data_IF_896774012108
#
_entry.id   IF_896774012108
#
_cell.length_a   1.000
_cell.length_b   1.000
_cell.length_c   1.000
_cell.angle_alpha   90.00
_cell.angle_beta   90.00
_cell.angle_gamma   90.00
#
_symmetry.space_group_name_H-M   'P 1'
#
loop_
_entity.id
_entity.type
_entity.pdbx_description
1 polymer ?
#
# COMPACT_ATOMS: atom_id res chain seq x y z
N UNK A 1 1.44 22.33 11.61
CA UNK A 1 2.10 21.58 10.76
C UNK A 1 2.29 22.08 9.61
N UNK A 2 3.39 22.49 9.17
CA UNK A 2 3.95 23.27 7.92
C UNK A 2 3.71 23.33 6.60
N UNK A 3 3.70 24.25 5.94
CA UNK A 3 2.84 24.47 4.01
C UNK A 3 3.95 22.98 3.71
N UNK A 4 5.36 22.40 3.62
CA UNK A 4 5.88 21.80 2.71
C UNK A 4 5.23 20.17 3.20
N UNK A 5 5.09 19.99 4.77
CA UNK A 5 3.97 19.15 4.74
C UNK A 5 2.69 18.66 4.55
N UNK A 6 2.11 19.98 4.40
CA UNK A 6 0.94 19.76 3.66
C UNK A 6 0.94 19.42 2.33
N UNK A 7 1.98 20.29 1.39
CA UNK A 7 1.88 20.27 0.32
C UNK A 7 2.31 18.39 0.09
N UNK A 8 3.35 17.93 0.95
CA UNK A 8 3.41 16.57 0.81
C UNK A 8 2.28 15.69 0.98
N UNK A 9 1.02 15.93 1.72
CA UNK A 9 0.08 14.84 1.82
C UNK A 9 -0.42 15.24 0.66
N UNK A 10 -0.99 16.40 0.72
CA UNK A 10 -1.93 16.60 -1.08
C UNK A 10 -1.03 16.06 -2.32
N UNK A 11 0.01 15.82 -2.50
CA UNK A 11 0.40 15.36 -3.26
C UNK A 11 0.74 14.00 -3.52
N UNK A 12 -0.36 13.14 -2.21
CA UNK A 12 0.38 11.89 -2.00
C UNK A 12 1.59 11.51 -1.71
N UNK A 13 2.37 11.78 -1.26
CA UNK A 13 3.71 11.41 -0.34
C UNK A 13 3.43 10.96 1.01
N UNK A 14 3.06 9.70 1.51
CA UNK A 14 2.77 9.30 2.38
C UNK A 14 4.05 8.95 2.94
N UNK A 15 5.27 8.96 2.89
CA UNK A 15 6.31 8.20 2.94
C UNK A 15 7.34 9.06 2.37
N UNK A 16 8.49 9.17 4.06
CA UNK A 16 9.44 10.31 3.34
C UNK A 16 10.27 9.68 3.93
N UNK A 17 12.10 9.02 3.25
CA UNK A 17 13.13 8.41 4.06
C UNK A 17 14.55 10.09 3.52
N UNK A 18 14.23 10.08 5.35
CA UNK A 18 15.47 11.17 5.72
C UNK A 18 16.63 10.72 5.99
N UNK A 19 17.98 11.09 5.21
CA UNK A 19 19.42 10.51 5.34
C UNK A 19 19.83 11.52 6.33
N UNK A 20 20.38 11.67 7.69
CA UNK A 20 21.43 12.67 7.91
C UNK A 20 22.81 11.59 8.22
N UNK A 21 23.87 13.04 8.07
CA UNK A 21 24.94 12.68 8.38
C UNK A 21 24.93 12.42 10.10
N UNK A 22 26.46 12.08 10.08
CA UNK A 22 26.77 12.19 12.01
C UNK A 22 26.48 13.21 12.46
N UNK A 23 27.01 14.74 12.40
CA UNK A 23 26.63 16.03 12.93
C UNK A 23 25.08 16.33 12.85
N UNK A 24 23.65 15.74 12.44
CA UNK A 24 22.62 15.66 11.97
C UNK A 24 21.99 16.67 11.09
N UNK A 25 22.98 16.77 9.79
CA UNK A 25 22.48 17.54 8.94
C UNK A 25 22.05 16.83 8.35
N UNK A 26 20.92 17.21 7.59
CA UNK A 26 19.92 16.49 6.30
C UNK A 26 20.71 16.13 5.28
N UNK A 27 21.12 14.88 4.54
CA UNK A 27 22.22 15.00 3.48
C UNK A 27 21.12 14.34 2.10
N UNK A 28 20.39 13.38 2.53
CA UNK A 28 19.08 13.60 1.19
C UNK A 28 17.84 13.25 1.71
N UNK A 29 16.73 13.41 1.16
CA UNK A 29 15.40 13.13 1.37
C UNK A 29 14.79 12.42 -0.05
N UNK A 30 14.56 11.24 0.18
CA UNK A 30 13.55 10.36 -0.68
C UNK A 30 12.42 10.27 -0.48
N UNK A 31 11.14 10.98 -1.05
CA UNK A 31 9.79 11.17 -0.77
C UNK A 31 9.17 9.72 -1.99
N UNK A 32 8.08 9.04 -1.54
CA UNK A 32 7.89 7.38 -1.68
C UNK A 32 6.05 7.78 -1.50
N UNK A 33 5.60 7.41 -3.03
CA UNK A 33 3.98 7.25 -2.92
C UNK A 33 4.23 5.96 -3.82
N UNK A 34 2.58 5.78 -4.25
CA UNK A 34 1.64 4.64 -5.16
C UNK A 34 2.39 4.80 -5.95
N UNK A 35 2.92 5.69 -6.51
CA UNK A 35 3.37 5.78 -7.99
C UNK A 35 4.58 6.02 -8.36
N UNK A 36 5.44 6.07 -7.69
CA UNK A 36 7.06 6.02 -7.66
C UNK A 36 7.94 4.85 -7.16
N UNK A 37 6.55 3.98 -5.93
CA UNK A 37 7.54 2.61 -5.31
C UNK A 37 7.72 1.53 -5.99
N UNK A 38 8.42 1.24 -6.31
CA UNK A 38 9.05 -0.18 -6.79
C UNK A 38 9.43 -1.06 -6.15
N UNK A 39 8.61 -1.76 -5.59
CA UNK A 39 9.24 -3.07 -4.69
C UNK A 39 10.16 -4.12 -5.49
N UNK A 40 11.60 -3.87 -4.69
CA UNK A 40 12.61 -4.92 -5.32
C UNK A 40 11.94 -5.98 -4.94
N UNK A 41 12.23 -7.22 -5.96
CA UNK A 41 12.15 -8.60 -5.85
C UNK A 41 11.52 -9.23 -4.68
N UNK A 42 13.01 -9.01 -3.52
CA UNK A 42 13.11 -9.42 -2.71
C UNK A 42 11.68 -9.23 -1.11
N UNK A 43 11.86 -7.94 -1.40
CA UNK A 43 10.58 -6.55 -0.36
C UNK A 43 9.58 -7.54 -1.08
N UNK A 44 8.84 -7.91 -2.22
CA UNK A 44 8.00 -8.60 -2.70
C UNK A 44 7.38 -9.96 -2.11
N UNK A 45 8.96 -10.73 -2.35
CA UNK A 45 9.00 -12.29 -1.91
C UNK A 45 7.94 -11.92 -0.13
N UNK A 46 9.83 -10.91 0.37
CA UNK A 46 9.02 -11.44 1.85
C UNK A 46 7.82 -10.72 2.23
N UNK A 47 7.12 -9.78 1.95
CA UNK A 47 5.67 -8.71 1.83
C UNK A 47 4.63 -10.40 1.33
N UNK A 48 4.58 -11.01 0.38
CA UNK A 48 4.01 -12.39 -0.15
C UNK A 48 4.40 -13.41 1.20
N UNK A 49 5.38 -13.47 1.30
CA UNK A 49 5.59 -14.66 2.53
C UNK A 49 4.56 -14.38 4.00
N UNK A 50 5.09 -13.20 4.40
CA UNK A 50 4.39 -12.65 5.29
C UNK A 50 2.69 -12.60 5.42
N UNK A 51 2.40 -12.56 3.81
CA UNK A 51 0.68 -12.53 3.85
C UNK A 51 0.24 -13.83 3.56
N UNK A 52 1.03 -14.94 3.36
CA UNK A 52 0.44 -16.37 2.83
C UNK A 52 -0.43 -16.77 3.80
N UNK A 53 0.00 -16.90 4.96
CA UNK A 53 -0.50 -17.53 5.87
C UNK A 53 -2.30 -17.35 6.31
N UNK A 54 -1.82 -15.96 6.62
CA UNK A 54 -3.69 -14.87 6.66
C UNK A 54 -4.16 -15.14 5.22
N UNK A 55 -3.66 -15.57 4.45
CA UNK A 55 -4.24 -16.14 3.12
C UNK A 55 -5.35 -17.78 2.76
N UNK A 56 -4.39 -17.79 3.02
CA UNK A 56 -4.68 -19.68 3.12
C UNK A 56 -5.64 -19.54 4.50
N UNK A 57 -5.75 -19.15 5.63
CA UNK A 57 -6.51 -19.39 6.29
C UNK A 57 -8.07 -18.99 5.72
N UNK A 58 -7.86 -17.38 5.16
CA UNK A 58 -8.88 -16.77 4.57
C UNK A 58 -9.39 -17.71 3.52
N UNK A 59 -8.84 -18.51 2.53
CA UNK A 59 -9.59 -19.26 1.32
C UNK A 59 -9.85 -21.17 2.32
N UNK A 60 -9.46 -21.45 3.31
CA UNK A 60 -10.10 -22.19 4.13
C UNK A 60 -11.28 -22.67 4.17
N UNK A 61 -11.66 -20.78 5.19
CA UNK A 61 -12.79 -21.13 5.32
C UNK A 61 -14.27 -20.60 3.77
N UNK A 62 -14.97 -21.61 3.73
CA UNK A 62 -15.77 -21.69 2.79
C UNK A 62 -16.61 -19.96 2.64
N UNK A 63 -17.40 -19.87 4.06
CA UNK A 63 -17.91 -18.62 4.52
C UNK A 63 -17.19 -17.17 4.16
N UNK A 64 -16.42 -17.24 4.33
CA UNK A 64 -15.04 -16.15 3.69
C UNK A 64 -15.05 -16.18 1.92
N UNK A 65 -14.99 -17.37 1.52
CA UNK A 65 -14.77 -17.58 0.01
C UNK A 65 -16.25 -17.12 -0.81
N UNK A 66 -17.18 -17.39 0.14
CA UNK A 66 -18.66 -16.97 -0.43
C UNK A 66 -18.96 -15.29 0.09
N UNK A 67 -18.59 -15.08 1.12
CA UNK A 67 -18.30 -13.52 1.28
C UNK A 67 -17.93 -12.79 0.46
N UNK A 68 -16.71 -13.33 0.07
CA UNK A 68 -15.73 -12.37 -1.13
C UNK A 68 -16.44 -12.31 -2.42
N UNK A 69 -17.41 -13.88 -3.32
CA UNK A 69 -17.78 -13.49 -4.17
C UNK A 69 -18.99 -12.87 -4.33
N UNK A 70 -19.75 -12.61 -3.07
CA UNK A 70 -20.89 -12.26 -3.24
C UNK A 70 -20.73 -10.27 -3.04
N UNK A 71 -19.46 -9.95 -2.07
CA UNK A 71 -18.70 -8.68 -2.67
C UNK A 71 -18.33 -8.42 -4.22
N UNK A 72 -17.65 -9.48 -4.81
CA UNK A 72 -17.53 -9.25 -6.49
C UNK A 72 -18.60 -8.79 -7.22
N UNK A 73 -19.68 -9.37 -6.93
CA UNK A 73 -20.46 -9.60 -7.66
C UNK A 73 -21.12 -7.94 -7.61
N UNK A 74 -21.40 -7.24 -5.89
CA UNK A 74 -21.57 -6.51 -5.26
C UNK A 74 -21.00 -5.24 -6.37
N UNK A 75 -19.88 -5.16 -6.22
CA UNK A 75 -18.57 -4.34 -6.64
C UNK A 75 -18.83 -4.22 -8.25
N UNK A 76 -18.72 -5.37 -8.95
CA UNK A 76 -19.07 -5.17 -10.92
C UNK A 76 -20.46 -4.55 -11.01
N UNK A 77 -21.20 -5.19 -10.32
CA UNK A 77 -23.00 -4.56 -10.75
C UNK A 77 -22.56 -3.13 -10.57
N UNK A 78 -22.23 -2.77 -9.35
CA UNK A 78 -21.70 -1.24 -9.12
C UNK A 78 -21.10 -0.40 -10.12
N UNK A 79 -20.08 -1.04 -10.36
CA UNK A 79 -19.11 -0.47 -11.62
C UNK A 79 -19.93 -0.53 -13.05
N UNK A 80 -20.67 -1.17 -13.33
CA UNK A 80 -21.31 -1.41 -14.52
C UNK A 80 -22.46 -0.27 -14.52
N UNK A 81 -22.92 0.14 -13.34
CA UNK A 81 -23.76 1.56 -13.46
C UNK A 81 -23.84 2.84 -13.08
N UNK A 82 -22.24 3.21 -13.01
CA UNK A 82 -21.88 4.01 -13.28
C UNK A 82 -20.99 4.65 -14.61
N UNK A 83 -21.21 3.57 -15.32
CA UNK A 83 -20.77 3.19 -17.04
C UNK A 83 -22.09 3.94 -17.80
#
# INVERSE_FOLDING_TARGET
MDDKTKADIEACVPMVIVHWDKDGNVTSQEAFNLENISLTEWQMQSLARAALEVCERFYADPDNVKKLEEWKEKRDAGAKRQK
#
